data_IF_322152728949
#
_entry.id   IF_322152728949
#
_cell.length_a   1.000
_cell.length_b   1.000
_cell.length_c   1.000
_cell.angle_alpha   90.00
_cell.angle_beta   90.00
_cell.angle_gamma   90.00
#
_symmetry.space_group_name_H-M   'P 1'
#
loop_
_entity.id
_entity.type
_entity.pdbx_description
1 polymer ?
#
# COMPACT_ATOMS: atom_id res chain seq x y z
N UNK A 1 51.69 -22.68 -42.41
CA UNK A 1 50.14 -22.54 -42.09
C UNK A 1 49.93 -23.41 -40.75
N UNK A 2 49.80 -22.49 -39.71
CA UNK A 2 49.47 -23.20 -38.90
C UNK A 2 47.70 -23.20 -38.60
N UNK A 3 47.37 -24.67 -39.01
CA UNK A 3 45.77 -24.96 -38.52
C UNK A 3 45.36 -24.61 -36.94
N UNK A 4 44.19 -23.84 -36.96
CA UNK A 4 43.72 -23.79 -35.41
C UNK A 4 42.35 -24.95 -35.48
N UNK A 5 42.97 -25.64 -34.82
CA UNK A 5 42.01 -26.74 -34.43
C UNK A 5 40.87 -25.50 -33.66
N UNK A 6 39.41 -25.17 -34.17
CA UNK A 6 38.13 -24.90 -33.00
C UNK A 6 37.86 -25.94 -32.46
N UNK A 7 38.10 -26.27 -30.91
CA UNK A 7 37.61 -26.87 -30.20
C UNK A 7 35.84 -26.17 -29.89
N UNK A 8 34.96 -27.08 -30.48
CA UNK A 8 33.70 -26.50 -30.29
C UNK A 8 33.45 -27.55 -29.05
N UNK A 9 33.37 -27.36 -27.91
CA UNK A 9 32.73 -28.16 -26.88
C UNK A 9 31.23 -28.07 -26.72
N UNK A 10 30.65 -28.76 -27.25
CA UNK A 10 29.54 -29.08 -27.16
C UNK A 10 28.90 -29.38 -25.22
N UNK A 11 27.91 -28.96 -24.76
CA UNK A 11 27.35 -29.05 -23.56
C UNK A 11 26.60 -31.00 -23.66
N UNK A 12 27.40 -31.19 -22.55
CA UNK A 12 26.60 -32.90 -22.17
C UNK A 12 25.37 -32.57 -21.77
N UNK A 13 24.97 -33.65 -22.11
CA UNK A 13 22.97 -33.59 -21.69
C UNK A 13 23.34 -33.63 -20.47
N UNK A 14 24.07 -34.16 -19.65
CA UNK A 14 24.33 -34.53 -18.27
C UNK A 14 24.63 -33.40 -17.20
N UNK A 15 25.63 -32.44 -17.95
CA UNK A 15 25.97 -31.20 -17.26
C UNK A 15 24.20 -29.82 -17.13
N UNK A 16 23.94 -30.46 -18.62
CA UNK A 16 22.17 -29.86 -18.40
C UNK A 16 21.36 -30.51 -16.99
N UNK A 17 21.42 -31.81 -16.93
CA UNK A 17 20.76 -31.89 -15.77
C UNK A 17 20.80 -31.44 -14.91
N UNK A 18 22.58 -31.50 -14.40
CA UNK A 18 22.86 -31.01 -13.09
C UNK A 18 22.66 -29.59 -12.72
N UNK A 19 22.91 -28.27 -13.88
CA UNK A 19 22.48 -27.26 -13.72
C UNK A 19 21.03 -27.19 -13.43
N UNK A 20 19.78 -27.79 -14.07
CA UNK A 20 18.49 -27.60 -13.76
C UNK A 20 18.19 -27.76 -12.55
N UNK A 21 18.53 -29.36 -11.73
CA UNK A 21 18.55 -29.59 -10.84
C UNK A 21 18.85 -28.84 -9.40
N UNK A 22 20.42 -28.18 -9.57
CA UNK A 22 20.83 -26.70 -8.86
C UNK A 22 19.65 -26.04 -8.84
N UNK A 23 18.89 -25.64 -9.55
CA UNK A 23 18.29 -24.02 -10.30
C UNK A 23 16.88 -24.55 -9.11
N UNK A 24 16.52 -26.02 -9.38
CA UNK A 24 15.31 -26.64 -8.51
C UNK A 24 15.85 -26.41 -7.23
N UNK A 25 16.37 -26.98 -6.64
CA UNK A 25 16.31 -26.69 -5.53
C UNK A 25 16.68 -25.26 -4.72
N UNK A 26 17.05 -24.56 -5.22
CA UNK A 26 17.29 -22.81 -5.14
C UNK A 26 16.04 -22.08 -5.38
N UNK A 27 15.41 -22.17 -6.14
CA UNK A 27 14.21 -22.06 -6.47
C UNK A 27 13.23 -22.76 -5.17
N UNK A 28 13.35 -23.80 -5.31
CA UNK A 28 12.23 -24.49 -3.74
C UNK A 28 12.57 -23.36 -2.34
N UNK A 29 13.94 -23.21 -2.29
CA UNK A 29 14.22 -22.10 -0.90
C UNK A 29 13.66 -21.07 -1.16
N UNK A 30 14.16 -19.90 -2.17
CA UNK A 30 13.78 -18.72 -2.22
C UNK A 30 11.69 -18.60 -2.30
N UNK A 31 11.27 -19.47 -3.07
CA UNK A 31 9.78 -19.04 -3.20
C UNK A 31 9.09 -19.08 -1.76
N UNK A 32 8.69 -19.64 -0.90
CA UNK A 32 8.11 -19.33 0.26
C UNK A 32 8.61 -18.54 1.05
N UNK A 33 10.11 -17.86 1.24
CA UNK A 33 10.39 -15.84 1.42
C UNK A 33 9.92 -14.96 1.01
N UNK A 34 9.24 -15.35 -0.81
CA UNK A 34 9.07 -14.01 -1.42
C UNK A 34 7.37 -13.49 -1.29
N UNK A 35 6.70 -14.02 -0.39
CA UNK A 35 5.54 -13.69 -0.21
C UNK A 35 5.23 -12.73 1.26
N UNK A 36 6.04 -13.05 2.42
CA UNK A 36 6.02 -12.94 3.34
C UNK A 36 6.96 -11.06 3.20
N UNK A 37 7.80 -11.05 2.63
CA UNK A 37 8.39 -9.51 1.75
C UNK A 37 7.93 -9.24 1.07
N UNK A 38 6.43 -9.31 0.19
CA UNK A 38 5.81 -9.14 -0.73
C UNK A 38 4.96 -8.33 0.62
N UNK A 39 4.19 -9.29 1.30
CA UNK A 39 3.34 -8.25 2.37
C UNK A 39 3.56 -7.30 3.20
N UNK A 40 5.21 -7.13 3.80
CA UNK A 40 5.73 -6.26 4.24
C UNK A 40 5.95 -5.21 3.00
N UNK A 41 6.28 -4.80 2.22
CA UNK A 41 6.43 -4.40 1.13
C UNK A 41 5.62 -3.50 0.78
N UNK A 42 4.53 -4.04 0.69
CA UNK A 42 2.73 -3.74 0.94
C UNK A 42 2.60 -3.12 1.76
N UNK A 43 2.79 -3.32 3.51
CA UNK A 43 2.35 -2.71 4.29
C UNK A 43 3.63 -1.48 4.74
N UNK A 44 4.43 -1.50 4.30
CA UNK A 44 5.22 -0.32 4.47
C UNK A 44 4.73 0.68 3.46
N UNK A 45 4.59 0.48 1.76
CA UNK A 45 3.26 1.24 1.35
C UNK A 45 2.75 1.61 1.70
N UNK A 46 1.46 1.17 2.64
CA UNK A 46 0.31 1.71 3.00
C UNK A 46 0.07 2.80 3.77
N UNK A 47 1.53 2.73 4.70
CA UNK A 47 2.02 3.46 6.08
C UNK A 47 2.23 4.88 5.21
N UNK A 48 3.27 4.85 4.32
CA UNK A 48 3.62 6.30 3.30
C UNK A 48 2.58 6.66 2.33
N UNK A 49 1.70 5.63 2.07
CA UNK A 49 0.15 6.21 1.03
C UNK A 49 -0.37 7.30 2.65
N UNK A 50 -0.70 6.54 3.83
CA UNK A 50 -1.85 7.14 4.50
C UNK A 50 -0.75 8.01 4.99
N UNK A 51 -0.06 8.25 5.49
CA UNK A 51 0.96 9.64 5.80
C UNK A 51 0.88 11.02 5.05
N UNK A 52 0.81 10.34 3.73
CA UNK A 52 1.30 11.43 2.52
C UNK A 52 -0.86 12.02 2.00
N UNK A 53 -1.55 10.84 2.36
CA UNK A 53 -3.38 11.28 2.43
C UNK A 53 -3.54 12.22 3.73
N UNK A 54 -3.04 12.02 4.72
CA UNK A 54 -2.62 12.64 6.19
C UNK A 54 -2.55 14.09 6.37
N UNK A 55 -1.22 14.07 5.08
CA UNK A 55 -0.70 15.88 5.12
C UNK A 55 -1.51 16.43 4.21
N UNK A 56 -1.78 15.41 3.28
CA UNK A 56 -2.92 16.22 2.04
C UNK A 56 -3.69 16.28 2.59
N UNK A 57 -4.67 16.00 3.40
CA UNK A 57 -6.33 16.11 4.11
C UNK A 57 -5.47 17.70 5.03
N UNK A 58 -4.96 17.80 5.71
CA UNK A 58 -4.46 18.72 7.13
C UNK A 58 -3.98 20.10 6.17
N UNK A 59 -3.62 19.85 4.36
CA UNK A 59 -3.31 20.85 4.32
C UNK A 59 -4.42 21.48 3.27
N UNK A 60 -5.21 20.20 2.64
CA UNK A 60 -6.75 21.15 2.39
C UNK A 60 -7.83 22.24 3.52
N UNK A 61 -7.75 21.53 4.87
CA UNK A 61 -8.26 22.13 5.75
C UNK A 61 -7.63 23.49 5.86
N UNK A 62 -6.44 23.67 5.95
CA UNK A 62 -5.50 24.83 5.69
C UNK A 62 -5.91 25.83 4.51
N UNK A 63 -6.36 25.38 3.56
CA UNK A 63 -6.66 26.21 2.47
C UNK A 63 -8.22 26.29 2.14
N UNK A 64 -8.59 25.66 2.66
CA UNK A 64 -10.27 25.22 2.72
C UNK A 64 -11.03 25.99 4.50
N UNK A 65 -10.82 27.11 5.07
CA UNK A 65 -11.35 27.62 6.28
C UNK A 65 -11.52 26.56 7.19
N UNK A 66 -10.35 25.73 7.31
CA UNK A 66 -10.39 24.68 8.69
C UNK A 66 -11.67 23.68 8.27
N UNK A 67 -12.07 23.75 7.01
CA UNK A 67 -13.27 22.37 6.88
C UNK A 67 -12.16 21.72 5.94
N UNK A 68 -12.24 19.86 6.65
CA UNK A 68 -11.94 18.94 6.12
C UNK A 68 -12.95 18.72 4.47
N UNK A 69 -11.99 17.01 3.69
CA UNK A 69 -12.57 16.40 2.34
C UNK A 69 -14.05 16.47 2.71
N UNK A 70 -14.94 16.38 1.99
CA UNK A 70 -16.54 15.98 2.46
C UNK A 70 -16.03 14.16 2.41
N UNK A 71 -16.63 13.57 3.19
CA UNK A 71 -16.90 11.73 2.87
C UNK A 71 -17.56 11.26 1.63
N UNK A 72 -17.04 10.71 1.06
CA UNK A 72 -17.95 10.02 -0.41
C UNK A 72 -16.59 9.09 -1.04
N UNK A 73 -17.14 8.33 -1.73
CA UNK A 73 -16.25 7.84 -2.90
C UNK A 73 -14.88 8.36 -3.37
N UNK A 74 -15.52 9.41 -4.07
CA UNK A 74 -14.56 10.49 -4.72
C UNK A 74 -13.67 11.50 -3.70
N UNK A 75 -14.06 11.36 -2.14
CA UNK A 75 -13.32 12.13 -1.73
C UNK A 75 -11.57 13.01 -1.82
N UNK A 76 -10.81 11.68 -1.95
CA UNK A 76 -9.45 11.68 -3.09
C UNK A 76 -9.49 12.76 -4.04
N UNK A 77 -10.62 13.32 -5.12
CA UNK A 77 -11.10 13.84 -5.89
C UNK A 77 -10.93 15.65 -5.60
N UNK A 78 -11.18 15.50 -4.22
CA UNK A 78 -11.19 16.78 -3.84
C UNK A 78 -9.86 17.54 -3.64
N UNK A 79 -8.79 16.22 -3.24
CA UNK A 79 -7.90 17.16 -2.91
C UNK A 79 -7.14 17.02 -4.43
N UNK A 80 -7.07 16.12 -5.21
CA UNK A 80 -6.61 16.60 -6.45
C UNK A 80 -6.80 17.54 -7.39
N UNK A 81 -8.19 18.32 -7.13
CA UNK A 81 -8.81 19.67 -8.05
C UNK A 81 -8.80 20.87 -6.76
N UNK A 82 -7.93 20.50 -5.75
CA UNK A 82 -7.76 21.72 -4.72
C UNK A 82 -6.71 22.47 -5.28
N UNK A 83 -6.38 24.18 -4.94
CA UNK A 83 -5.63 24.51 -5.55
C UNK A 83 -4.72 25.14 -4.18
N UNK A 84 -3.35 24.77 -4.10
CA UNK A 84 -2.69 23.92 -4.48
C UNK A 84 -3.18 22.69 -4.63
N UNK A 85 -2.53 21.88 -6.01
CA UNK A 85 -3.12 20.45 -6.26
C UNK A 85 -2.38 19.57 -4.61
N UNK A 86 -2.72 19.20 -4.20
CA UNK A 86 -2.45 18.67 -3.18
C UNK A 86 -1.70 16.45 -2.99
N UNK A 87 -2.70 16.38 -4.40
CA UNK A 87 -2.13 14.76 -4.43
C UNK A 87 -2.59 14.67 -6.16
N UNK A 88 -1.54 14.06 -6.54
CA UNK A 88 -1.63 13.89 -8.25
C UNK A 88 -2.38 12.67 -9.21
N UNK A 89 -2.97 12.27 -7.95
CA UNK A 89 -3.71 10.87 -8.58
C UNK A 89 -4.23 10.47 -7.57
N UNK A 90 -5.61 9.19 -7.51
CA UNK A 90 -6.33 8.63 -6.79
C UNK A 90 -5.38 7.44 -6.05
N UNK A 91 -5.06 7.50 -4.77
CA UNK A 91 -4.59 6.27 -4.14
C UNK A 91 -5.04 5.10 -4.02
N UNK A 92 -5.18 3.91 -4.55
CA UNK A 92 -5.57 3.03 -4.15
C UNK A 92 -5.15 1.84 -2.81
N UNK A 93 -5.64 1.40 -2.10
CA UNK A 93 -5.22 0.35 -1.05
C UNK A 93 -4.84 -0.58 -1.84
N UNK A 94 -3.81 -1.41 -1.93
CA UNK A 94 -2.99 -2.18 -2.04
C UNK A 94 -3.72 -3.95 -1.73
N UNK A 95 -4.49 -3.48 -0.38
CA UNK A 95 -5.05 -4.70 0.68
C UNK A 95 -6.68 -4.79 0.07
N UNK A 96 -6.63 -3.99 -0.34
CA UNK A 96 -8.18 -4.03 -1.25
C UNK A 96 -8.40 -4.73 -2.14
N UNK A 97 -9.33 -6.12 -1.91
CA UNK A 97 -9.79 -6.69 -2.99
C UNK A 97 -10.29 -6.45 -4.11
N UNK A 98 -11.48 -5.29 -4.07
CA UNK A 98 -11.79 -4.08 -5.25
C UNK A 98 -11.09 -3.57 -5.44
N UNK A 99 -9.91 -3.10 -5.15
CA UNK A 99 -9.64 -1.95 -5.59
C UNK A 99 -9.46 -0.90 -5.44
N UNK A 100 -10.35 -0.69 -4.12
CA UNK A 100 -11.24 0.39 -3.98
C UNK A 100 -9.99 1.07 -3.03
N UNK A 101 -10.01 3.02 -3.44
CA UNK A 101 -9.65 3.84 -2.69
C UNK A 101 -9.46 3.87 -1.26
N UNK A 102 -8.27 3.97 -0.61
CA UNK A 102 -8.29 4.55 0.89
C UNK A 102 -9.83 4.53 2.00
N UNK A 103 -9.91 4.33 2.94
CA UNK A 103 -11.10 4.54 3.37
C UNK A 103 -11.16 5.99 3.91
N UNK A 104 -12.32 6.63 4.10
CA UNK A 104 -11.94 7.93 5.07
C UNK A 104 -13.52 8.31 5.58
N UNK A 105 -13.21 8.69 6.17
CA UNK A 105 -14.51 9.16 7.53
C UNK A 105 -13.90 10.50 8.28
N UNK A 106 -15.05 11.32 8.54
CA UNK A 106 -14.86 12.54 9.29
C UNK A 106 -16.14 13.08 9.63
N UNK A 107 -15.91 13.34 10.82
CA UNK A 107 -16.97 13.52 11.97
C UNK A 107 -16.35 15.03 12.76
N UNK A 108 -16.94 15.80 12.51
CA UNK A 108 -16.69 17.32 13.40
C UNK A 108 -15.42 17.82 13.26
N UNK A 109 -14.38 17.55 14.06
CA UNK A 109 -13.15 18.45 14.08
C UNK A 109 -12.11 17.03 13.60
N UNK A 110 -12.89 15.46 13.91
CA UNK A 110 -11.73 14.19 13.92
C UNK A 110 -12.22 13.67 12.54
N UNK A 111 -10.81 13.72 11.78
CA UNK A 111 -10.92 12.72 10.45
C UNK A 111 -10.31 11.42 10.83
N UNK A 112 -10.50 10.14 9.89
CA UNK A 112 -9.75 9.19 10.15
C UNK A 112 -9.60 8.47 8.73
N UNK A 113 -8.52 8.16 7.84
CA UNK A 113 -7.74 8.02 6.92
C UNK A 113 -7.40 6.38 7.36
N UNK A 114 -7.93 5.16 6.50
CA UNK A 114 -7.40 3.49 6.41
C UNK A 114 -7.36 2.77 5.64
N UNK A 115 -6.77 1.90 5.66
CA UNK A 115 -6.49 0.71 4.32
C UNK A 115 -7.23 -0.41 5.64
N UNK A 116 -7.82 -1.57 4.44
CA UNK A 116 -8.32 -2.70 5.04
C UNK A 116 -7.55 -3.80 5.34
N UNK A 117 -6.28 -2.87 5.76
CA UNK A 117 -5.18 -3.79 6.42
C UNK A 117 -4.91 -4.81 5.93
N UNK A 118 -3.64 -6.13 6.54
CA UNK A 118 -3.02 -7.31 6.03
C UNK A 118 -4.42 -8.49 5.77
N UNK A 119 -5.25 -8.51 6.82
CA UNK A 119 -6.66 -9.35 7.02
C UNK A 119 -7.17 -9.36 5.55
N UNK A 120 -7.25 -7.75 4.95
CA UNK A 120 -8.54 -7.61 4.42
C UNK A 120 -10.01 -7.36 4.71
N UNK A 121 -10.21 -7.46 6.18
CA UNK A 121 -11.38 -7.45 6.70
C UNK A 121 -11.44 -5.80 7.68
N UNK A 122 -10.24 -5.16 7.64
CA UNK A 122 -10.37 -4.17 8.30
C UNK A 122 -11.11 -2.70 7.82
N UNK A 123 -11.94 -2.10 8.78
CA UNK A 123 -12.95 -0.73 8.57
C UNK A 123 -12.92 -0.31 9.75
N UNK A 124 -12.96 1.11 9.11
CA UNK A 124 -13.37 2.48 10.25
C UNK A 124 -14.60 2.99 10.44
N UNK A 125 -15.52 2.56 10.80
CA UNK A 125 -17.26 2.25 11.20
C UNK A 125 -17.51 3.64 11.43
N UNK A 126 -16.87 4.64 12.52
CA UNK A 126 -17.53 5.61 12.94
C UNK A 126 -15.63 6.54 13.82
N UNK A 127 -16.17 7.77 14.08
CA UNK A 127 -15.39 8.36 15.04
C UNK A 127 -16.22 9.00 15.55
N UNK A 128 -16.06 9.08 17.21
CA UNK A 128 -16.96 10.06 18.12
C UNK A 128 -16.52 11.56 17.92
N UNK A 129 -17.63 12.61 17.92
CA UNK A 129 -17.10 14.00 17.39
C UNK A 129 -16.77 14.84 19.00
N UNK A 130 -17.05 14.39 19.99
CA UNK A 130 -16.65 14.48 21.34
C UNK A 130 -15.42 14.44 21.58
N UNK A 131 -14.34 12.95 21.83
CA UNK A 131 -13.55 12.03 22.07
C UNK A 131 -12.63 11.97 21.74
N UNK A 132 -13.13 12.03 19.84
CA UNK A 132 -11.80 11.58 18.91
C UNK A 132 -11.71 10.12 18.95
N UNK A 133 -12.49 9.21 19.67
CA UNK A 133 -12.08 8.01 19.88
C UNK A 133 -12.77 6.84 18.40
N UNK A 134 -11.74 6.42 18.07
CA UNK A 134 -12.32 5.60 16.61
C UNK A 134 -13.06 4.22 17.08
N UNK A 135 -14.33 3.78 16.12
CA UNK A 135 -14.62 2.67 16.31
C UNK A 135 -14.17 2.03 14.99
N UNK A 136 -13.63 0.62 15.09
CA UNK A 136 -13.32 -0.11 14.23
C UNK A 136 -14.01 -1.52 14.40
N UNK A 137 -13.70 -1.94 12.76
CA UNK A 137 -14.40 -3.62 13.11
C UNK A 137 -12.91 -3.99 11.82
N UNK A 138 -12.35 -5.51 12.23
CA UNK A 138 -11.31 -6.41 11.94
C UNK A 138 -10.51 -5.55 12.32
N UNK A 139 -8.97 -5.21 11.72
CA UNK A 139 -7.59 -4.85 11.96
C UNK A 139 -7.35 -3.82 10.84
N UNK A 140 -7.71 -2.80 10.59
CA UNK A 140 -8.01 -1.75 9.85
C UNK A 140 -6.15 -1.45 10.18
N UNK A 141 -5.42 -0.67 9.27
CA UNK A 141 -4.29 0.32 9.38
C UNK A 141 -4.62 1.81 9.01
N UNK A 142 -4.45 2.47 10.25
CA UNK A 142 -5.18 3.70 9.89
C UNK A 142 -4.17 4.90 10.19
N UNK A 143 -4.65 6.50 9.91
CA UNK A 143 -4.02 7.52 10.66
C UNK A 143 -5.26 8.37 11.03
N UNK A 144 -4.93 9.46 11.78
CA UNK A 144 -6.11 9.91 12.40
C UNK A 144 -5.49 11.45 12.94
N UNK A 145 -6.22 12.65 13.31
CA UNK A 145 -5.89 13.84 13.55
C UNK A 145 -6.42 13.95 15.19
N UNK A 146 -6.99 12.61 15.59
CA UNK A 146 -7.06 12.56 16.94
C UNK A 146 -5.93 12.37 17.94
N UNK A 147 -5.37 12.33 18.76
CA UNK A 147 -4.72 11.86 19.89
C UNK A 147 -4.98 10.99 20.72
N UNK A 148 -4.73 9.42 20.04
CA UNK A 148 -4.54 8.27 21.08
C UNK A 148 -4.30 8.38 22.68
N UNK A 149 -5.48 8.50 23.30
CA UNK A 149 -5.23 8.59 24.48
C UNK A 149 -5.44 6.90 25.04
#
# INVERSE_FOLDING_TARGET
MKEYKNFYGGFTLIELMIVMAVIAILVGIILPSFKGMKDEAQYSKVLGDLRTLQTAVESFSIHNKQEFPKMGPDWQKQLIDSRPKLIDKTMIDPFSLTKAPYQYVVTGPYYVISSVGLEKNGKVLSVNPQSGKIIEQGNPTWVSNSEEQ
#
